data_IF_611467701484
#
_entry.id   IF_611467701484
#
_cell.length_a   1.000
_cell.length_b   1.000
_cell.length_c   1.000
_cell.angle_alpha   90.00
_cell.angle_beta   90.00
_cell.angle_gamma   90.00
#
_symmetry.space_group_name_H-M   'P 1'
#
loop_
_entity.id
_entity.type
_entity.pdbx_description
1 polymer ?
#
# COMPACT_ATOMS: atom_id res chain seq x y z
N UNK A 1 13.98 17.19 44.20
CA UNK A 1 14.11 18.07 43.56
C UNK A 1 14.81 17.60 42.27
N UNK A 2 15.79 16.76 42.87
CA UNK A 2 16.98 16.32 41.87
C UNK A 2 16.68 14.75 40.44
N UNK A 3 15.56 14.03 40.86
CA UNK A 3 15.50 13.04 40.19
C UNK A 3 14.47 13.95 38.77
N UNK A 4 13.48 14.78 38.88
CA UNK A 4 12.35 15.12 37.83
C UNK A 4 13.55 16.15 36.66
N UNK A 5 14.37 16.46 37.13
CA UNK A 5 15.35 17.58 36.27
C UNK A 5 16.30 16.28 35.62
N UNK A 6 16.17 15.01 36.16
CA UNK A 6 17.54 13.85 35.20
C UNK A 6 16.43 13.40 34.30
N UNK A 7 14.96 13.22 34.06
CA UNK A 7 14.01 12.75 33.10
C UNK A 7 13.73 13.58 32.14
N UNK A 8 13.75 15.02 32.24
CA UNK A 8 13.56 16.22 31.37
C UNK A 8 14.75 16.12 30.72
N UNK A 9 16.50 16.14 31.04
CA UNK A 9 17.13 15.96 30.13
C UNK A 9 17.50 14.66 29.30
N UNK A 10 16.85 13.14 29.94
CA UNK A 10 17.19 12.52 28.79
C UNK A 10 15.73 12.20 27.93
N UNK A 11 14.79 13.32 28.11
CA UNK A 11 13.36 13.13 27.01
C UNK A 11 14.12 14.28 25.95
N UNK A 12 14.62 15.39 26.95
CA UNK A 12 15.48 16.45 25.24
C UNK A 12 16.71 16.02 24.64
N UNK A 13 17.44 14.71 25.17
CA UNK A 13 18.40 13.83 24.67
C UNK A 13 18.03 12.89 23.32
N UNK A 14 16.76 12.20 24.10
CA UNK A 14 15.97 11.41 22.86
C UNK A 14 15.38 12.41 21.67
N UNK A 15 14.40 13.66 22.09
CA UNK A 15 14.11 14.34 21.07
C UNK A 15 15.08 15.50 20.42
N UNK A 16 16.65 15.42 20.47
CA UNK A 16 17.61 15.85 19.74
C UNK A 16 18.49 14.69 19.13
N UNK A 17 18.06 13.79 19.28
CA UNK A 17 18.39 12.41 18.34
C UNK A 17 17.37 11.93 17.48
N UNK A 18 16.18 12.28 17.26
CA UNK A 18 15.14 11.97 16.83
C UNK A 18 15.47 13.32 15.62
N UNK A 19 15.41 14.33 15.62
CA UNK A 19 15.76 15.45 14.95
C UNK A 19 17.20 15.73 13.79
N UNK A 20 18.10 14.69 14.75
CA UNK A 20 19.09 14.64 13.84
C UNK A 20 19.19 13.58 13.23
N UNK A 21 18.28 12.40 13.13
CA UNK A 21 17.91 11.44 11.97
C UNK A 21 17.31 12.43 11.05
N UNK A 22 18.13 12.68 9.60
CA UNK A 22 18.24 12.91 8.70
C UNK A 22 17.10 13.47 7.42
N UNK A 23 17.16 14.61 7.04
CA UNK A 23 16.56 14.64 5.65
C UNK A 23 16.89 13.43 5.17
N UNK A 24 15.94 12.76 5.11
CA UNK A 24 15.36 11.21 4.18
C UNK A 24 15.48 12.31 3.08
N UNK A 25 16.31 12.75 2.08
CA UNK A 25 15.90 12.39 1.01
C UNK A 25 15.43 11.38 0.13
N UNK A 26 13.99 11.72 -0.20
CA UNK A 26 12.71 10.68 -0.49
C UNK A 26 13.73 10.06 -1.61
N UNK A 27 14.15 8.51 -1.74
CA UNK A 27 14.80 7.89 -2.01
C UNK A 27 13.50 7.43 -3.20
N UNK A 28 13.59 7.48 -4.73
CA UNK A 28 13.17 7.11 -5.29
C UNK A 28 11.89 6.07 -5.28
N UNK A 29 10.70 6.51 -5.31
CA UNK A 29 9.96 5.10 -5.00
C UNK A 29 9.95 3.95 -6.12
N UNK A 30 10.19 2.63 -6.09
CA UNK A 30 10.25 1.41 -6.94
C UNK A 30 8.84 1.10 -7.11
N UNK A 31 8.20 0.78 -8.14
CA UNK A 31 6.65 0.33 -8.25
C UNK A 31 7.10 -1.09 -9.22
N UNK A 32 6.12 -2.03 -8.94
CA UNK A 32 5.54 -3.03 -9.79
C UNK A 32 5.10 -2.31 -11.45
N UNK A 33 5.34 -2.08 -12.37
CA UNK A 33 5.05 -2.02 -13.69
C UNK A 33 4.83 -2.87 -14.39
N UNK A 34 3.83 -3.24 -14.85
CA UNK A 34 2.60 -4.17 -16.19
C UNK A 34 1.23 -4.03 -15.80
N UNK A 35 0.59 -4.70 -16.85
CA UNK A 35 -0.36 -5.06 -16.94
C UNK A 35 -0.96 -6.60 -17.03
N UNK A 36 -2.63 -6.77 -17.39
CA UNK A 36 -2.78 -7.72 -17.08
C UNK A 36 -3.10 -8.33 -19.07
N UNK A 37 -3.60 -7.28 -19.08
CA UNK A 37 -4.11 -7.84 -21.10
C UNK A 37 -2.42 -8.16 -21.77
N UNK A 38 -1.44 -7.80 -21.60
CA UNK A 38 -0.35 -8.41 -21.57
C UNK A 38 0.39 -9.37 -21.03
N UNK A 39 0.53 -8.93 -19.79
CA UNK A 39 1.36 -10.18 -18.57
C UNK A 39 0.17 -11.02 -17.30
N UNK A 40 -0.45 -12.22 -17.64
CA UNK A 40 -1.59 -12.53 -16.69
C UNK A 40 -0.84 -12.63 -15.26
N UNK A 41 0.42 -12.47 -15.22
CA UNK A 41 1.51 -12.48 -13.87
C UNK A 41 1.03 -11.38 -12.83
N UNK A 42 0.65 -10.27 -13.80
CA UNK A 42 0.03 -8.92 -13.22
C UNK A 42 -1.30 -8.61 -12.53
N UNK A 43 -1.89 -9.69 -13.06
CA UNK A 43 -3.38 -10.42 -12.36
C UNK A 43 -3.01 -10.29 -9.97
N UNK A 44 -4.26 -9.88 -9.87
CA UNK A 44 -4.18 -11.06 -8.58
C UNK A 44 -5.13 -12.47 -8.44
N UNK A 45 -4.28 -13.63 -7.45
CA UNK A 45 -2.79 -12.93 -6.98
C UNK A 45 -1.72 -12.56 -7.72
N UNK A 46 -0.68 -11.65 -7.52
CA UNK A 46 0.42 -10.98 -8.34
C UNK A 46 1.55 -11.91 -7.73
N UNK A 47 2.03 -12.36 -8.94
CA UNK A 47 3.22 -13.13 -9.10
C UNK A 47 4.28 -11.87 -9.69
N UNK A 48 5.68 -11.97 -9.24
CA UNK A 48 6.43 -10.66 -9.61
C UNK A 48 7.19 -11.15 -10.51
N UNK A 49 7.73 -12.62 -10.46
CA UNK A 49 8.76 -13.38 -11.09
C UNK A 49 9.09 -12.90 -12.45
N UNK A 50 8.58 -12.10 -13.43
CA UNK A 50 8.09 -11.82 -14.62
C UNK A 50 8.38 -10.40 -14.80
N UNK A 51 7.94 -9.78 -13.94
CA UNK A 51 7.64 -8.40 -13.80
C UNK A 51 8.57 -7.75 -13.53
N UNK A 52 9.19 -6.64 -13.95
CA UNK A 52 9.87 -5.94 -13.50
C UNK A 52 9.80 -4.27 -12.56
N UNK A 53 10.73 -4.28 -11.60
CA UNK A 53 10.31 -3.11 -10.28
C UNK A 53 11.17 -1.90 -11.17
N UNK A 54 10.40 -1.34 -11.43
CA UNK A 54 11.16 0.20 -11.80
C UNK A 54 10.98 0.80 -10.88
N UNK A 55 12.06 2.23 -11.07
CA UNK A 55 12.51 3.33 -10.42
C UNK A 55 11.21 4.52 -10.82
N UNK A 56 10.64 4.67 -10.44
CA UNK A 56 9.51 6.02 -10.76
C UNK A 56 10.20 7.32 -11.21
N UNK A 57 11.78 7.75 -10.89
CA UNK A 57 12.29 8.82 -11.53
C UNK A 57 12.43 8.77 -12.72
N UNK A 58 12.81 7.24 -13.64
CA UNK A 58 13.44 7.10 -14.78
C UNK A 58 11.88 7.30 -15.39
N UNK A 59 10.47 7.23 -15.02
CA UNK A 59 9.48 7.78 -15.94
C UNK A 59 9.78 8.95 -16.50
N UNK A 60 9.87 8.90 -17.57
CA UNK A 60 9.18 10.20 -18.55
C UNK A 60 8.35 11.48 -17.87
N UNK A 61 8.86 12.84 -18.06
CA UNK A 61 8.10 13.88 -17.42
C UNK A 61 6.49 13.41 -18.43
N UNK A 62 5.23 13.88 -17.90
CA UNK A 62 4.11 14.38 -18.37
C UNK A 62 4.53 15.40 -19.14
N UNK A 63 3.98 15.39 -20.61
CA UNK A 63 3.89 16.38 -21.41
C UNK A 63 2.89 18.07 -20.42
N UNK A 64 2.13 17.75 -19.56
CA UNK A 64 1.09 18.83 -19.12
C UNK A 64 1.36 19.08 -17.85
N UNK A 65 2.39 17.87 -16.72
CA UNK A 65 3.14 18.37 -15.95
C UNK A 65 5.13 18.41 -15.74
N UNK A 66 5.56 18.96 -16.98
CA UNK A 66 7.14 19.57 -16.97
C UNK A 66 7.51 19.45 -15.36
N UNK A 67 8.69 18.73 -14.86
CA UNK A 67 9.25 18.49 -14.01
C UNK A 67 8.45 17.82 -12.71
N UNK A 68 7.06 17.48 -12.70
CA UNK A 68 6.97 17.16 -11.59
C UNK A 68 7.19 15.28 -11.74
N UNK A 69 7.49 14.81 -10.71
CA UNK A 69 8.06 13.18 -10.61
C UNK A 69 7.22 12.67 -10.08
N UNK A 70 6.89 11.40 -10.05
CA UNK A 70 6.47 9.95 -9.50
C UNK A 70 6.67 9.85 -8.25
N UNK A 71 5.76 9.79 -7.13
CA UNK A 71 6.13 10.02 -5.47
C UNK A 71 5.74 8.44 -4.39
N UNK A 72 4.16 8.16 -5.77
CA UNK A 72 4.03 6.96 -5.40
C UNK A 72 4.08 6.01 -6.40
N UNK A 73 2.93 4.65 -5.73
CA UNK A 73 2.99 3.41 -6.67
C UNK A 73 1.23 3.04 -6.91
N UNK A 74 0.88 2.79 -7.69
CA UNK A 74 -0.34 2.89 -7.97
C UNK A 74 -1.20 1.48 -8.81
N UNK A 75 -2.07 0.74 -7.93
CA UNK A 75 -3.15 -0.62 -8.46
C UNK A 75 -4.40 -0.11 -9.04
N UNK A 76 -4.91 -0.43 -9.81
CA UNK A 76 -5.96 -0.04 -10.60
C UNK A 76 -6.56 -1.72 -10.99
N UNK A 77 -7.59 -1.73 -10.32
CA UNK A 77 -8.54 -2.68 -11.00
C UNK A 77 -9.80 -2.61 -11.13
N UNK A 78 -10.10 -2.89 -13.06
CA UNK A 78 -10.93 -3.00 -13.68
C UNK A 78 -12.11 -4.05 -14.13
N UNK A 79 -13.06 -3.85 -13.74
CA UNK A 79 -14.22 -4.40 -14.50
C UNK A 79 -14.93 -4.24 -15.30
N UNK A 80 -14.88 -4.93 -16.84
CA UNK A 80 -15.39 -4.47 -17.57
C UNK A 80 -15.97 -6.19 -18.48
N UNK A 81 -17.65 -5.75 -19.04
CA UNK A 81 -18.13 -7.34 -19.27
C UNK A 81 -17.65 -8.34 -18.21
N UNK A 82 -17.39 -8.26 -16.90
CA UNK A 82 -17.49 -9.71 -16.10
C UNK A 82 -15.48 -9.78 -16.03
N UNK A 83 -15.21 -9.30 -16.95
CA UNK A 83 -13.51 -9.52 -16.84
C UNK A 83 -12.86 -8.57 -16.31
N UNK A 84 -11.80 -9.00 -15.41
CA UNK A 84 -10.98 -7.73 -14.53
C UNK A 84 -9.73 -8.14 -15.18
N UNK A 85 -9.26 -7.00 -15.28
CA UNK A 85 -8.00 -6.24 -15.70
C UNK A 85 -7.14 -5.65 -14.68
N UNK A 86 -6.05 -5.81 -14.66
CA UNK A 86 -5.08 -5.17 -13.66
C UNK A 86 -4.24 -3.81 -14.12
N UNK A 87 -3.88 -2.99 -13.75
CA UNK A 87 -2.73 -1.92 -14.20
C UNK A 87 -2.15 -1.90 -12.96
N UNK A 88 -0.86 -1.81 -12.84
CA UNK A 88 0.57 -1.39 -11.88
C UNK A 88 1.10 -0.10 -12.57
N UNK A 89 1.83 0.70 -11.95
CA UNK A 89 2.47 1.61 -12.08
C UNK A 89 3.24 2.70 -11.37
N UNK A 90 3.50 3.35 -11.52
CA UNK A 90 4.04 4.48 -10.61
C UNK A 90 2.98 5.76 -11.15
N UNK A 91 2.97 6.13 -9.89
CA UNK A 91 1.56 7.90 -9.61
C UNK A 91 2.40 9.05 -9.24
N UNK A 92 2.20 10.37 -9.62
CA UNK A 92 2.40 11.57 -9.31
C UNK A 92 1.23 12.14 -8.14
N UNK A 93 0.32 11.95 -8.24
CA UNK A 93 -0.54 11.98 -6.96
C UNK A 93 -1.48 10.93 -6.45
N UNK A 94 -1.52 10.97 -5.63
CA UNK A 94 -2.98 10.08 -4.98
C UNK A 94 -3.91 10.25 -5.37
N UNK A 95 -5.09 9.83 -5.20
CA UNK A 95 -6.90 10.47 -5.54
C UNK A 95 -7.34 11.02 -4.34
N UNK A 96 -7.99 12.13 -4.53
CA UNK A 96 -8.38 13.16 -3.85
C UNK A 96 -8.58 12.30 -2.43
N UNK A 97 -7.98 12.64 -1.51
CA UNK A 97 -8.73 12.11 0.46
C UNK A 97 -8.27 10.54 0.64
N UNK A 98 -7.16 10.14 -0.16
CA UNK A 98 -6.63 9.24 -0.47
C UNK A 98 -5.21 9.72 0.00
N UNK A 99 -4.89 9.98 1.29
CA UNK A 99 -3.47 10.28 1.23
C UNK A 99 -2.28 8.83 1.28
N UNK A 100 -1.95 8.08 0.11
CA UNK A 100 -0.95 6.98 0.24
C UNK A 100 -1.28 6.09 1.24
N UNK A 101 -2.43 5.62 1.73
CA UNK A 101 -2.88 5.07 3.00
C UNK A 101 -2.95 3.38 1.77
N UNK A 102 -2.08 2.57 2.29
CA UNK A 102 -2.64 1.25 1.80
C UNK A 102 -3.45 0.23 1.29
N UNK A 103 -4.08 0.75 2.57
CA UNK A 103 -5.27 0.18 3.30
C UNK A 103 -6.84 0.44 2.71
N UNK A 104 -6.45 2.07 2.16
CA UNK A 104 -7.98 2.45 1.45
C UNK A 104 -7.68 2.28 -0.48
N UNK A 105 -8.84 2.00 -0.66
CA UNK A 105 -8.82 2.21 -2.36
C UNK A 105 -10.36 2.75 -2.62
N UNK A 106 -10.03 3.50 -3.67
CA UNK A 106 -11.24 4.68 -3.96
C UNK A 106 -11.86 3.65 -5.07
N UNK A 107 -13.55 3.46 -4.78
CA UNK A 107 -13.82 2.43 -5.81
C UNK A 107 -14.97 3.23 -6.74
N UNK A 108 -15.02 2.83 -7.98
CA UNK A 108 -15.89 3.81 -8.76
C UNK A 108 -16.72 2.83 -9.27
N UNK A 109 -18.13 3.04 -9.91
CA UNK A 109 -18.87 2.28 -10.56
C UNK A 109 -19.30 3.64 -11.67
N UNK A 110 -19.12 2.53 -13.02
CA UNK A 110 -19.52 3.25 -14.04
C UNK A 110 -20.38 2.46 -14.45
N UNK A 111 -21.25 3.10 -16.05
CA UNK A 111 -22.69 2.38 -16.60
C UNK A 111 -22.26 1.42 -17.37
N UNK A 112 -23.13 0.18 -17.53
CA UNK A 112 -22.87 -0.69 -18.36
C UNK A 112 -22.13 -2.03 -17.25
N UNK A 113 -21.97 -2.13 -16.23
CA UNK A 113 -21.38 -3.05 -14.88
C UNK A 113 -19.72 -2.80 -14.96
N UNK A 114 -19.61 -1.35 -15.26
CA UNK A 114 -18.07 -1.35 -14.75
C UNK A 114 -17.14 -0.66 -13.65
N UNK A 115 -16.47 -1.13 -13.47
CA UNK A 115 -16.00 -1.03 -11.94
C UNK A 115 -14.62 -0.98 -11.99
N UNK A 116 -14.36 -0.02 -10.96
CA UNK A 116 -12.97 0.83 -10.85
C UNK A 116 -12.41 0.73 -9.28
N UNK A 117 -11.43 0.14 -9.05
CA UNK A 117 -11.14 0.23 -7.91
C UNK A 117 -9.55 0.83 -8.28
N UNK A 118 -9.20 2.26 -7.58
CA UNK A 118 -8.05 2.99 -7.22
C UNK A 118 -7.20 2.91 -6.19
N UNK A 119 -5.99 1.85 -5.98
CA UNK A 119 -5.12 2.07 -4.97
C UNK A 119 -3.76 2.87 -4.96
N UNK A 120 -3.52 3.46 -4.43
CA UNK A 120 -2.16 4.38 -4.19
C UNK A 120 -1.22 4.13 -2.86
N UNK A 121 -0.39 3.34 -3.14
CA UNK A 121 0.60 3.93 -1.81
C UNK A 121 1.62 4.26 -1.95
N UNK A 122 2.67 5.05 -0.72
CA UNK A 122 4.09 5.02 -0.96
C UNK A 122 4.84 4.80 0.48
N UNK A 123 4.37 3.71 1.37
CA UNK A 123 5.19 3.39 2.06
C UNK A 123 6.58 2.82 2.40
N UNK A 124 6.33 1.79 1.16
CA UNK A 124 7.85 0.47 0.71
C UNK A 124 7.61 1.19 -0.84
N UNK A 125 8.68 0.38 -1.69
CA UNK A 125 9.44 -0.06 -2.77
C UNK A 125 8.17 -1.03 -2.86
N UNK A 126 7.70 -1.37 -4.13
CA UNK A 126 6.73 -2.10 -4.51
C UNK A 126 5.42 -2.67 -3.64
N UNK A 127 5.22 -1.42 -2.74
CA UNK A 127 3.87 -1.67 -2.09
C UNK A 127 2.60 -2.29 -2.97
N UNK A 128 2.72 -1.61 -4.48
CA UNK A 128 1.66 -2.10 -5.44
C UNK A 128 1.40 -3.38 -5.46
N UNK A 129 2.22 -3.78 -5.41
CA UNK A 129 2.00 -5.70 -4.83
C UNK A 129 0.91 -6.12 -4.60
N UNK A 130 0.29 -5.49 -3.58
CA UNK A 130 -0.42 -6.17 -2.49
C UNK A 130 -1.68 -6.60 -3.04
N UNK A 131 -2.07 -7.59 -2.71
CA UNK A 131 -3.65 -8.41 -3.03
C UNK A 131 -4.40 -8.32 -1.84
N UNK A 132 -5.81 -8.14 -2.33
CA UNK A 132 -6.42 -8.30 -1.20
C UNK A 132 -6.90 -9.46 -0.18
N UNK A 133 -6.38 -9.98 0.71
CA UNK A 133 -6.30 -10.74 1.16
C UNK A 133 -8.10 -11.17 2.08
N UNK A 134 -8.76 -11.48 1.55
CA UNK A 134 -9.82 -12.14 2.60
C UNK A 134 -9.72 -13.16 3.66
N UNK A 135 -8.65 -13.68 3.67
CA UNK A 135 -8.46 -14.49 4.40
C UNK A 135 -8.11 -14.20 6.08
N UNK A 136 -8.52 -13.25 6.39
CA UNK A 136 -7.80 -12.32 8.07
C UNK A 136 -9.34 -13.15 8.90
N UNK A 137 -11.00 -13.40 8.19
CA UNK A 137 -12.21 -13.32 8.73
C UNK A 137 -11.98 -15.04 9.53
N UNK A 138 -11.84 -15.84 8.86
CA UNK A 138 -11.40 -17.25 8.53
C UNK A 138 -11.03 -17.64 10.07
N UNK A 139 -9.42 -17.17 10.11
CA UNK A 139 -8.59 -17.69 11.30
C UNK A 139 -9.25 -16.59 12.58
N UNK A 140 -9.77 -15.77 12.08
CA UNK A 140 -10.08 -14.90 13.81
C UNK A 140 -11.61 -15.81 14.39
N UNK A 141 -12.78 -16.46 13.35
CA UNK A 141 -13.49 -17.00 13.61
C UNK A 141 -13.02 -18.68 14.36
N UNK A 142 -11.89 -18.89 13.98
CA UNK A 142 -11.72 -20.43 14.22
C UNK A 142 -10.79 -20.12 15.64
N UNK A 143 -9.79 -19.54 15.52
CA UNK A 143 -9.43 -18.76 16.84
C UNK A 143 -10.47 -19.09 18.02
N UNK A 144 -11.66 -18.10 18.03
CA UNK A 144 -12.54 -17.64 18.28
C UNK A 144 -13.60 -19.18 18.99
N UNK A 145 -13.70 -20.10 17.75
CA UNK A 145 -14.22 -21.18 18.59
C UNK A 145 -13.58 -22.34 18.81
N UNK A 146 -12.01 -22.33 18.67
CA UNK A 146 -11.08 -22.90 19.82
C UNK A 146 -11.39 -22.10 21.31
N UNK A 147 -10.98 -21.15 21.79
CA UNK A 147 -11.24 -20.39 23.07
C UNK A 147 -12.36 -20.39 23.71
N UNK A 148 -14.10 -20.00 22.54
CA UNK A 148 -14.62 -21.15 23.61
C UNK A 148 -14.80 -22.81 24.06
N UNK A 149 -14.45 -23.49 22.91
CA UNK A 149 -14.55 -24.79 23.19
C UNK A 149 -13.67 -25.30 24.48
N UNK A 150 -12.42 -24.28 24.62
CA UNK A 150 -11.26 -24.50 26.00
C UNK A 150 -12.13 -23.80 26.93
N UNK A 151 -12.97 -22.75 26.59
CA UNK A 151 -13.18 -22.18 28.01
C UNK A 151 -14.56 -23.70 28.75
N UNK A 152 -15.37 -24.13 27.75
CA UNK A 152 -16.61 -24.67 28.17
C UNK A 152 -15.87 -26.32 28.75
N UNK A 153 -15.06 -26.98 28.29
CA UNK A 153 -14.35 -27.89 28.60
C UNK A 153 -13.65 -27.93 30.12
N UNK A 154 -13.38 -26.78 30.64
CA UNK A 154 -12.53 -26.14 31.88
C UNK A 154 -13.42 -25.26 32.86
N UNK A 155 -14.52 -25.08 32.59
CA UNK A 155 -15.62 -24.61 33.52
C UNK A 155 -16.73 -25.31 33.62
N UNK A 156 -16.98 -26.57 33.00
CA UNK A 156 -17.90 -27.34 33.49
C UNK A 156 -17.66 -28.75 34.16
#
# INVERSE_FOLDING_TARGET
>A
VTIKLRLYFFECLIYRARSRLGTWSRLSIKCWVCRSDSDPKCADPFDNTTVPITDCKQEPDLEHLPGVRPTMCRKIRQKVNGVWRYFRSCAYMGEPGIEGDERFCLMRTGTYNIFMEYCTCNSKDGCNAASYNHKSIFTSIIALAISLRYILVYTL
#
